data_IF_184631189681
#
_entry.id   IF_184631189681
#
_cell.length_a   1.000
_cell.length_b   1.000
_cell.length_c   1.000
_cell.angle_alpha   90.00
_cell.angle_beta   90.00
_cell.angle_gamma   90.00
#
_symmetry.space_group_name_H-M   'P 1'
#
loop_
_entity.id
_entity.type
_entity.pdbx_description
1 polymer ?
#
# COMPACT_ATOMS: atom_id res chain seq x y z
N UNK A 1 14.16 2.40 -13.81
CA UNK A 1 12.90 1.69 -12.55
C UNK A 1 13.76 2.26 -11.35
N UNK A 2 12.91 2.98 -10.34
CA UNK A 2 12.70 2.92 -9.25
C UNK A 2 12.25 2.67 -8.03
N UNK A 3 12.89 1.97 -6.73
CA UNK A 3 12.19 1.36 -5.90
C UNK A 3 12.02 1.74 -4.58
N UNK A 4 10.93 3.06 -3.87
CA UNK A 4 10.83 3.39 -2.99
C UNK A 4 9.99 2.48 -1.69
N UNK A 5 11.07 2.43 -0.21
CA UNK A 5 10.91 1.70 0.90
C UNK A 5 10.44 2.94 1.60
N UNK A 6 9.19 2.82 2.06
CA UNK A 6 8.46 3.89 3.14
C UNK A 6 7.40 3.73 3.76
N UNK A 7 7.05 4.02 5.47
CA UNK A 7 5.91 3.64 6.10
C UNK A 7 4.72 4.76 5.40
N UNK A 8 5.05 5.84 4.91
CA UNK A 8 4.21 7.13 4.85
C UNK A 8 3.47 6.76 3.26
N UNK A 9 2.35 6.19 3.60
CA UNK A 9 1.44 5.71 2.20
C UNK A 9 0.84 6.97 1.41
N UNK A 10 0.79 7.68 1.84
CA UNK A 10 0.25 9.48 1.04
C UNK A 10 1.44 9.20 0.08
N UNK A 11 2.76 9.51 0.34
CA UNK A 11 3.62 9.93 -0.41
C UNK A 11 3.58 8.89 -1.03
N UNK A 12 4.03 7.68 -0.78
CA UNK A 12 3.96 6.70 -2.04
C UNK A 12 2.45 6.12 -3.10
N UNK A 13 1.72 6.93 -2.52
CA UNK A 13 0.37 7.17 -3.85
C UNK A 13 0.86 8.16 -4.93
N UNK A 14 1.43 9.17 -4.20
CA UNK A 14 1.77 10.44 -4.97
C UNK A 14 3.17 9.86 -6.15
N UNK A 15 3.79 8.98 -5.95
CA UNK A 15 5.17 8.64 -6.52
C UNK A 15 5.23 7.50 -7.01
N UNK A 16 4.23 6.37 -6.79
CA UNK A 16 4.59 4.93 -7.21
C UNK A 16 3.26 4.42 -7.98
N UNK A 17 3.79 3.63 -9.32
CA UNK A 17 2.82 3.01 -10.24
C UNK A 17 2.37 1.83 -9.70
N UNK A 18 2.81 1.45 -8.35
CA UNK A 18 2.68 -0.17 -7.68
C UNK A 18 3.74 0.48 -5.87
N UNK A 19 2.88 0.01 -5.38
CA UNK A 19 2.97 -0.41 -4.21
C UNK A 19 2.84 -1.94 -3.67
N UNK A 20 3.81 -2.52 -2.56
CA UNK A 20 3.29 -4.03 -2.45
C UNK A 20 3.90 -3.94 -0.41
N UNK A 21 2.96 -3.98 -0.12
CA UNK A 21 2.54 -4.07 1.59
C UNK A 21 3.30 -5.51 1.98
N UNK A 22 4.28 -5.21 2.90
CA UNK A 22 5.34 -5.70 3.58
C UNK A 22 4.56 -6.01 5.12
N UNK A 23 4.51 -7.07 5.49
CA UNK A 23 4.19 -7.72 6.80
C UNK A 23 4.94 -8.32 8.00
N UNK A 24 5.55 -8.33 8.80
CA UNK A 24 6.32 -9.52 9.24
C UNK A 24 7.24 -10.02 8.57
N UNK A 25 8.21 -9.43 7.69
CA UNK A 25 8.91 -9.91 6.63
C UNK A 25 8.53 -10.52 5.46
N UNK A 26 7.18 -10.48 5.17
CA UNK A 26 6.44 -11.20 3.78
C UNK A 26 5.48 -10.06 3.15
N UNK A 27 5.92 -10.15 2.17
CA UNK A 27 5.16 -9.63 0.78
C UNK A 27 3.59 -9.99 1.51
N UNK A 28 2.56 -9.24 1.66
CA UNK A 28 1.22 -9.67 1.65
C UNK A 28 0.43 -9.05 0.34
N UNK A 29 0.90 -8.38 -0.07
CA UNK A 29 0.25 -7.72 -0.90
C UNK A 29 0.88 -7.11 -2.04
N UNK A 30 0.45 -6.68 -3.48
CA UNK A 30 1.68 -5.98 -4.37
C UNK A 30 0.31 -5.86 -5.35
N UNK A 31 -0.50 -4.68 -5.76
CA UNK A 31 -0.70 -3.70 -7.06
C UNK A 31 -0.95 -2.57 -7.25
N UNK A 32 -1.48 -2.30 -8.62
CA UNK A 32 -1.14 -0.95 -8.37
C UNK A 32 -1.65 -0.17 -7.80
N UNK A 33 -1.27 0.96 -7.93
CA UNK A 33 -1.69 2.09 -6.58
C UNK A 33 -3.16 2.32 -6.13
N UNK A 34 -3.58 2.83 -7.38
CA UNK A 34 -5.35 2.84 -7.43
C UNK A 34 -5.93 2.16 -6.84
N UNK A 35 -5.92 0.16 -7.88
CA UNK A 35 -6.12 -0.82 -7.14
C UNK A 35 -6.17 -1.36 -5.56
N UNK A 36 -4.82 -0.96 -5.45
CA UNK A 36 -4.54 -1.30 -3.81
C UNK A 36 -5.34 -0.07 -2.77
N UNK A 37 -5.83 1.04 -3.00
CA UNK A 37 -6.36 1.92 -2.22
C UNK A 37 -7.61 1.83 -2.59
N UNK A 38 -8.27 1.02 -4.10
CA UNK A 38 -9.79 1.74 -4.20
C UNK A 38 -10.62 0.30 -3.60
N UNK A 39 -9.49 -1.47 -4.23
CA UNK A 39 -9.97 -2.45 -3.78
C UNK A 39 -8.96 -3.12 -3.28
N UNK A 40 -8.51 -3.11 -1.85
CA UNK A 40 -7.38 -4.15 -1.06
C UNK A 40 -7.87 -5.06 -0.93
N UNK A 41 -7.17 -6.57 -1.50
CA UNK A 41 -7.65 -7.93 -1.15
C UNK A 41 -7.16 -8.08 0.61
N UNK A 42 -6.22 -7.89 0.62
CA UNK A 42 -5.84 -8.47 1.79
C UNK A 42 -6.66 -8.12 2.90
N UNK A 43 -6.46 -8.45 4.17
CA UNK A 43 -7.39 -8.25 5.24
C UNK A 43 -6.52 -7.10 6.14
N UNK A 44 -5.22 -7.54 6.18
CA UNK A 44 -4.26 -6.84 6.97
C UNK A 44 -3.96 -5.27 5.98
N UNK A 45 -4.07 -5.19 4.40
CA UNK A 45 -3.94 -4.23 3.98
C UNK A 45 -5.17 -3.14 3.92
N UNK A 46 -6.07 -4.28 3.93
CA UNK A 46 -7.81 -3.08 4.41
C UNK A 46 -7.72 -2.40 5.64
N UNK A 47 -7.14 -3.22 7.02
CA UNK A 47 -7.20 -2.24 7.89
C UNK A 47 -6.13 -1.30 7.92
N UNK A 48 -4.79 -1.46 7.41
CA UNK A 48 -3.51 -0.95 7.15
C UNK A 48 -4.56 0.99 6.44
N UNK A 49 -4.93 0.54 5.57
CA UNK A 49 -5.67 1.39 4.70
C UNK A 49 -6.57 2.42 5.31
N UNK A 50 -7.65 1.64 6.05
CA UNK A 50 -8.55 2.13 6.84
C UNK A 50 -7.91 3.17 8.12
N UNK A 51 -6.99 2.77 8.93
CA UNK A 51 -6.07 3.56 10.19
C UNK A 51 -5.19 4.68 9.28
N UNK A 52 -4.93 4.32 8.48
CA UNK A 52 -4.24 6.04 7.60
C UNK A 52 -4.88 6.66 7.21
N UNK A 53 -5.65 6.55 6.18
CA UNK A 53 -7.06 7.15 5.39
C UNK A 53 -8.33 7.44 5.91
N UNK A 54 -8.29 8.32 7.25
CA UNK A 54 -9.55 9.17 7.70
C UNK A 54 -9.97 10.50 7.05
N UNK A 55 -11.16 10.23 5.76
CA UNK A 55 -11.45 10.97 5.07
C UNK A 55 -10.88 11.41 3.99
#
# INVERSE_FOLDING_TARGET
SYLFISHDLDLLRACCHRIGILNQGKLVEMEETERLFRRPADSYTKDLISAFFTF
#
